data_IF_349257549724
#
_entry.id   IF_349257549724
#
_cell.length_a   1.000
_cell.length_b   1.000
_cell.length_c   1.000
_cell.angle_alpha   90.00
_cell.angle_beta   90.00
_cell.angle_gamma   90.00
#
_symmetry.space_group_name_H-M   'P 1'
#
loop_
_entity.id
_entity.type
_entity.pdbx_description
1 polymer ?
#
# COMPACT_ATOMS: atom_id res chain seq x y z
N UNK A 1 -33.45 -19.86 -15.71
CA UNK A 1 -32.63 -20.06 -14.45
C UNK A 1 -31.59 -19.06 -14.39
N UNK A 2 -31.85 -17.80 -14.10
CA UNK A 2 -30.44 -16.67 -13.96
C UNK A 2 -29.94 -16.95 -13.15
N UNK A 3 -28.31 -17.36 -13.54
CA UNK A 3 -27.94 -17.26 -12.11
C UNK A 3 -27.06 -16.15 -12.34
N UNK A 4 -27.36 -15.27 -10.92
CA UNK A 4 -26.53 -14.43 -10.49
C UNK A 4 -25.17 -14.61 -10.12
N UNK A 5 -24.46 -14.51 -10.90
CA UNK A 5 -23.12 -14.70 -10.62
C UNK A 5 -22.73 -13.61 -9.18
N UNK A 6 -23.05 -13.89 -8.31
CA UNK A 6 -22.21 -13.52 -7.01
C UNK A 6 -20.77 -13.35 -7.21
N UNK A 7 -20.21 -11.94 -7.78
CA UNK A 7 -19.43 -11.51 -7.50
C UNK A 7 -18.28 -11.74 -6.25
N UNK A 8 -17.95 -12.78 -5.96
CA UNK A 8 -17.33 -12.60 -4.63
C UNK A 8 -15.81 -11.49 -4.36
N UNK A 9 -16.21 -10.29 -3.87
CA UNK A 9 -15.38 -9.33 -3.84
C UNK A 9 -14.86 -10.19 -2.73
N UNK A 10 -13.64 -10.92 -2.96
CA UNK A 10 -12.54 -11.55 -2.32
C UNK A 10 -11.74 -9.99 -1.35
N UNK A 11 -12.03 -9.71 -0.09
CA UNK A 11 -11.41 -8.38 1.05
C UNK A 11 -9.78 -8.88 0.89
N UNK A 12 -8.78 -8.23 0.93
CA UNK A 12 -7.19 -7.95 0.67
C UNK A 12 -7.66 -9.25 2.39
N UNK A 13 -6.74 -9.56 2.45
CA UNK A 13 -5.91 -10.57 3.09
C UNK A 13 -4.81 -10.35 4.00
N UNK A 14 -4.20 -10.07 4.90
CA UNK A 14 -3.27 -9.50 5.41
C UNK A 14 -3.06 -10.28 6.89
N UNK A 15 -1.77 -10.85 7.37
CA UNK A 15 -1.97 -11.79 8.54
C UNK A 15 -0.20 -11.74 9.06
N UNK A 16 0.42 -11.57 10.48
CA UNK A 16 1.25 -11.75 10.93
C UNK A 16 2.00 -12.74 10.86
N UNK A 17 3.15 -13.02 10.69
CA UNK A 17 3.87 -14.49 10.28
C UNK A 17 4.27 -15.15 11.18
N UNK A 18 4.84 -16.25 11.29
CA UNK A 18 5.26 -17.13 12.38
C UNK A 18 7.18 -17.17 11.96
N UNK A 19 7.47 -17.71 12.51
CA UNK A 19 8.89 -17.42 12.44
C UNK A 19 9.84 -18.16 12.06
N UNK A 20 8.93 -19.59 11.10
CA UNK A 20 9.78 -20.44 10.31
C UNK A 20 10.30 -20.57 9.50
N UNK A 21 11.29 -21.35 9.13
CA UNK A 21 12.59 -21.24 8.37
C UNK A 21 12.02 -22.39 6.98
N UNK A 22 10.96 -22.70 6.59
CA UNK A 22 10.13 -23.37 5.05
C UNK A 22 10.05 -22.06 4.28
N UNK A 23 9.44 -22.56 3.13
CA UNK A 23 9.26 -22.10 1.90
C UNK A 23 8.88 -20.75 1.76
N UNK A 24 9.81 -19.60 1.79
CA UNK A 24 8.88 -18.42 2.27
C UNK A 24 7.81 -18.41 0.75
N UNK A 25 7.40 -19.19 0.05
CA UNK A 25 6.44 -19.13 -0.56
C UNK A 25 4.99 -19.24 -0.02
N UNK A 26 4.88 -19.89 0.96
CA UNK A 26 3.83 -20.69 2.00
C UNK A 26 2.94 -19.41 2.65
N UNK A 27 2.50 -19.82 3.12
CA UNK A 27 1.61 -18.62 3.49
C UNK A 27 2.18 -17.75 5.43
N UNK A 28 2.70 -19.22 5.99
CA UNK A 28 3.33 -18.62 7.29
C UNK A 28 2.02 -17.67 7.97
N UNK A 29 1.13 -18.19 8.48
CA UNK A 29 0.42 -17.88 9.07
C UNK A 29 0.58 -18.45 10.46
N UNK A 30 0.69 -16.93 11.54
CA UNK A 30 1.02 -18.11 12.90
C UNK A 30 -0.31 -18.66 13.28
N UNK A 31 -0.06 -19.54 14.78
CA UNK A 31 -0.94 -20.63 15.33
C UNK A 31 -1.15 -20.22 16.03
N UNK A 32 -1.96 -19.37 16.86
CA UNK A 32 -3.34 -19.05 16.46
C UNK A 32 -3.15 -18.01 15.06
N UNK A 33 -3.94 -17.84 14.15
CA UNK A 33 -3.86 -16.71 13.22
C UNK A 33 -4.36 -15.14 13.62
N UNK A 34 -3.03 -14.64 13.61
CA UNK A 34 -3.51 -13.41 13.84
C UNK A 34 -3.35 -12.26 12.68
N UNK A 35 -4.95 -12.00 12.32
CA UNK A 35 -5.25 -11.39 11.25
C UNK A 35 -4.61 -9.48 10.92
N UNK A 36 -4.26 -8.59 10.38
CA UNK A 36 -4.39 -7.84 10.29
C UNK A 36 -5.43 -6.77 9.35
N UNK A 37 -5.94 -5.80 9.37
CA UNK A 37 -7.06 -4.96 9.11
C UNK A 37 -6.43 -4.10 8.27
N UNK A 38 -7.09 -3.50 6.66
CA UNK A 38 -7.05 -2.67 6.32
C UNK A 38 -6.85 -1.07 7.13
N UNK A 39 -7.13 -0.49 8.12
CA UNK A 39 -7.12 0.18 9.03
C UNK A 39 -5.59 0.16 9.75
N UNK A 40 -5.09 -0.95 10.12
CA UNK A 40 -3.78 -0.85 10.58
C UNK A 40 -2.71 -0.85 9.31
N UNK A 41 -3.01 -1.51 7.98
CA UNK A 41 -2.20 -1.28 6.85
C UNK A 41 -2.02 0.18 6.95
N UNK A 42 -3.38 0.55 7.26
CA UNK A 42 -3.34 2.58 6.78
C UNK A 42 -2.22 3.07 7.95
N UNK A 43 -2.20 2.94 9.28
CA UNK A 43 -1.30 3.58 10.62
C UNK A 43 0.10 3.13 9.52
N UNK A 44 0.66 2.00 8.81
CA UNK A 44 1.63 1.69 8.66
C UNK A 44 1.66 2.80 6.85
N UNK A 45 0.74 3.66 6.37
CA UNK A 45 0.59 4.41 5.61
C UNK A 45 0.75 3.47 4.04
N UNK A 46 0.77 2.27 4.14
CA UNK A 46 -0.03 1.46 3.44
C UNK A 46 -1.11 1.37 2.95
N UNK A 47 -1.46 1.95 1.28
CA UNK A 47 -2.77 2.25 0.68
C UNK A 47 -3.15 0.78 -0.04
N UNK A 48 -4.60 0.80 0.09
CA UNK A 48 -5.24 -0.43 -1.06
C UNK A 48 -6.51 0.00 -1.88
N UNK A 49 -6.43 -0.36 -2.90
CA UNK A 49 -7.71 -0.15 -3.56
C UNK A 49 -7.87 -1.63 -4.65
N UNK A 50 -9.18 -2.29 -5.03
CA UNK A 50 -9.65 -3.04 -5.34
C UNK A 50 -10.30 -2.31 -6.52
N UNK A 51 -9.44 -3.27 -7.93
CA UNK A 51 -10.13 -2.38 -8.92
C UNK A 51 -10.62 -3.83 -9.88
N UNK A 52 -11.09 -3.76 -11.31
CA UNK A 52 -10.97 -4.54 -12.59
C UNK A 52 -9.99 -4.76 -13.13
N UNK A 53 -9.15 -5.23 -13.02
CA UNK A 53 -8.04 -5.91 -13.56
C UNK A 53 -8.31 -6.42 -15.59
N UNK A 54 -9.44 -7.14 -15.53
CA UNK A 54 -10.17 -6.99 -17.25
C UNK A 54 -10.01 -5.57 -17.68
N UNK A 55 -9.86 -4.59 -16.94
CA UNK A 55 -10.26 -3.45 -18.00
C UNK A 55 -9.08 -2.54 -17.76
N UNK A 56 -7.97 -2.63 -17.09
CA UNK A 56 -6.73 -1.74 -17.13
C UNK A 56 -6.55 -0.87 -17.98
N UNK A 57 -6.63 -1.11 -19.22
CA UNK A 57 -6.44 -0.42 -19.91
C UNK A 57 -7.47 1.34 -19.87
N UNK A 58 -8.50 0.71 -19.55
CA UNK A 58 -9.49 1.58 -20.07
C UNK A 58 -10.31 2.25 -18.64
N UNK A 59 -9.93 1.65 -17.39
CA UNK A 59 -10.25 1.89 -16.48
C UNK A 59 -10.35 3.17 -15.81
N UNK A 60 -11.75 3.77 -15.38
CA UNK A 60 -11.79 5.34 -14.97
C UNK A 60 -11.54 5.15 -13.89
N UNK A 61 -11.78 4.16 -13.05
CA UNK A 61 -11.16 4.26 -11.56
C UNK A 61 -9.45 4.55 -11.33
N UNK A 62 -9.12 3.37 -12.34
CA UNK A 62 -7.39 3.57 -11.94
C UNK A 62 -7.07 4.68 -12.82
N UNK A 63 -7.72 5.62 -13.58
CA UNK A 63 -7.37 6.82 -14.03
C UNK A 63 -7.52 7.90 -13.05
N UNK A 64 -8.85 7.59 -12.34
CA UNK A 64 -9.32 8.75 -11.15
C UNK A 64 -7.90 8.97 -9.91
N UNK A 65 -7.77 7.61 -9.73
CA UNK A 65 -6.45 6.72 -8.57
C UNK A 65 -4.99 7.88 -9.06
N UNK A 66 -5.01 7.17 -10.11
CA UNK A 66 -3.49 8.04 -10.69
C UNK A 66 -3.11 9.34 -10.74
N UNK A 67 -4.16 9.87 -11.23
CA UNK A 67 -4.62 11.31 -11.02
C UNK A 67 -4.58 11.97 -9.53
N UNK A 68 -5.89 11.39 -8.34
CA UNK A 68 -5.38 11.80 -7.16
C UNK A 68 -3.71 11.90 -6.80
N UNK A 69 -3.31 10.77 -7.11
CA UNK A 69 -1.96 10.47 -6.59
C UNK A 69 -0.26 11.00 -6.94
N UNK A 70 -1.07 11.33 -8.23
CA UNK A 70 0.48 11.70 -9.19
C UNK A 70 1.11 10.60 -9.67
N UNK A 71 0.15 9.23 -10.06
CA UNK A 71 1.06 8.54 -10.70
C UNK A 71 0.91 8.03 -12.57
N UNK A 72 2.22 9.46 -12.77
CA UNK A 72 2.21 9.55 -14.45
C UNK A 72 2.88 8.65 -14.82
N UNK A 73 3.51 7.86 -14.31
CA UNK A 73 4.75 6.60 -15.42
C UNK A 73 3.42 5.36 -14.50
N UNK A 74 3.81 4.37 -16.07
CA UNK A 74 3.12 2.97 -15.75
C UNK A 74 4.38 2.06 -16.60
N UNK A 75 4.83 1.04 -16.49
CA UNK A 75 4.64 -0.22 -17.12
C UNK A 75 4.04 -1.57 -16.91
N UNK A 76 4.76 -2.42 -17.51
CA UNK A 76 3.91 -4.24 -16.51
C UNK A 76 5.24 -5.00 -16.94
N UNK A 77 5.04 -5.45 -15.99
CA UNK A 77 6.01 -6.52 -15.19
C UNK A 77 5.44 -8.23 -15.43
N UNK A 78 5.71 -8.93 -16.25
CA UNK A 78 5.30 -10.32 -15.82
C UNK A 78 6.58 -11.77 -15.06
N UNK A 79 6.21 -11.76 -13.89
CA UNK A 79 7.17 -12.30 -13.20
C UNK A 79 6.90 -14.24 -13.41
N UNK A 80 7.47 -15.04 -13.97
CA UNK A 80 7.30 -16.22 -14.47
C UNK A 80 8.77 -17.04 -14.77
N UNK A 81 8.92 -17.87 -14.54
CA UNK A 81 10.29 -18.53 -15.10
C UNK A 81 10.79 -18.37 -16.65
N UNK A 82 9.69 -18.50 -17.35
CA UNK A 82 9.98 -18.47 -18.46
C UNK A 82 9.94 -17.50 -19.25
N UNK A 83 9.43 -16.32 -18.43
CA UNK A 83 9.32 -14.66 -19.27
C UNK A 83 10.12 -14.01 -18.60
N UNK A 84 11.01 -13.79 -17.62
CA UNK A 84 11.49 -13.04 -16.86
C UNK A 84 13.15 -13.04 -16.76
N UNK A 85 13.65 -12.57 -17.37
CA UNK A 85 15.30 -12.84 -17.34
C UNK A 85 15.76 -12.71 -15.89
N UNK A 86 16.44 -13.36 -15.47
CA UNK A 86 17.62 -13.38 -14.23
C UNK A 86 16.17 -13.80 -13.22
N UNK A 87 15.32 -14.67 -13.30
CA UNK A 87 14.44 -14.67 -12.66
C UNK A 87 14.43 -15.24 -11.18
N UNK A 88 15.48 -16.05 -10.82
CA UNK A 88 16.07 -16.69 -9.91
C UNK A 88 16.89 -15.27 -9.31
N UNK A 89 17.94 -14.62 -9.78
CA UNK A 89 18.73 -13.38 -9.23
C UNK A 89 17.28 -12.29 -8.88
N UNK A 90 16.43 -11.78 -9.83
CA UNK A 90 15.34 -11.11 -9.63
C UNK A 90 14.99 -11.61 -8.23
N UNK A 91 14.30 -12.56 -8.37
CA UNK A 91 13.33 -13.19 -6.87
C UNK A 91 13.89 -12.89 -5.49
N UNK A 92 15.45 -13.63 -5.45
CA UNK A 92 15.73 -13.41 -4.25
C UNK A 92 16.49 -11.64 -3.90
N UNK A 93 16.70 -11.05 -4.97
CA UNK A 93 16.62 -9.22 -4.62
C UNK A 93 15.60 -9.02 -3.91
N UNK A 94 14.08 -9.26 -4.84
CA UNK A 94 13.12 -8.59 -4.39
C UNK A 94 12.26 -9.48 -3.05
N UNK A 95 12.95 -10.26 -2.83
CA UNK A 95 12.88 -10.99 -1.22
C UNK A 95 14.00 -10.49 0.12
N UNK A 96 15.03 -10.51 -0.44
CA UNK A 96 16.06 -9.03 0.88
C UNK A 96 15.64 -8.24 1.28
N UNK A 97 15.26 -8.20 2.18
CA UNK A 97 14.68 -6.93 2.89
C UNK A 97 15.03 -5.51 2.28
N UNK A 98 14.36 -4.82 2.00
CA UNK A 98 14.60 -3.47 1.93
C UNK A 98 14.12 -2.77 1.77
N UNK A 99 14.25 -0.69 1.31
CA UNK A 99 13.30 -0.24 1.11
C UNK A 99 13.67 1.00 -0.08
N UNK A 100 13.07 1.67 -0.61
CA UNK A 100 12.91 2.68 -1.41
C UNK A 100 12.44 3.66 -1.04
N UNK A 101 13.45 5.34 -1.70
CA UNK A 101 13.46 6.35 -1.83
C UNK A 101 12.05 6.87 -2.20
N UNK A 102 10.95 6.62 -2.72
CA UNK A 102 9.94 6.62 -3.64
C UNK A 102 8.95 5.53 -3.05
N UNK A 103 7.51 6.35 -3.28
CA UNK A 103 6.24 4.99 -3.31
C UNK A 103 6.48 3.58 -4.14
N UNK A 104 6.72 2.54 -3.34
CA UNK A 104 6.85 1.54 -4.45
C UNK A 104 5.26 0.97 -4.85
N UNK A 105 4.31 1.26 -5.79
CA UNK A 105 3.21 1.23 -6.33
C UNK A 105 2.79 0.11 -6.97
N UNK A 106 2.15 -1.42 -7.06
CA UNK A 106 1.81 -2.25 -7.54
C UNK A 106 0.56 -2.54 -7.71
N UNK A 107 0.28 -2.67 -8.89
CA UNK A 107 -1.88 -3.35 -9.48
C UNK A 107 -1.25 -4.75 -10.31
N UNK A 108 -1.84 -5.85 -9.13
CA UNK A 108 -2.49 -7.19 -9.56
C UNK A 108 -2.61 -7.38 -10.57
N UNK A 109 -2.38 -7.31 -12.23
CA UNK A 109 -3.26 -7.64 -13.46
C UNK A 109 -3.71 -9.18 -13.86
N UNK A 110 -2.34 -9.75 -12.89
CA UNK A 110 -3.32 -11.31 -12.94
C UNK A 110 -1.58 -12.27 -12.19
N UNK A 111 -2.91 -13.63 -11.40
CA UNK A 111 -1.64 -14.43 -10.72
C UNK A 111 -1.86 -13.98 -9.00
N UNK A 112 -1.09 -13.68 -8.18
CA UNK A 112 -0.76 -13.88 -6.92
C UNK A 112 0.47 -13.80 -6.52
N UNK A 113 0.63 -12.70 -5.19
CA UNK A 113 1.77 -12.55 -4.69
C UNK A 113 1.80 -12.29 -3.46
N UNK A 114 2.57 -12.26 -2.30
CA UNK A 114 2.44 -12.00 -1.21
C UNK A 114 3.86 -10.15 -0.89
N UNK A 115 3.43 -9.45 -0.17
CA UNK A 115 4.59 -8.52 -0.32
C UNK A 115 4.49 -8.15 1.84
N UNK A 116 5.83 -8.51 2.02
CA UNK A 116 5.63 -8.43 3.62
C UNK A 116 6.24 -6.96 4.11
N UNK A 117 5.51 -6.75 4.86
CA UNK A 117 6.01 -5.36 5.48
C UNK A 117 6.33 -5.26 6.97
N UNK A 118 7.16 -4.53 7.48
CA UNK A 118 7.48 -4.18 9.00
C UNK A 118 6.18 -3.05 9.56
N UNK A 119 5.65 -3.66 10.86
CA UNK A 119 4.92 -3.28 11.72
C UNK A 119 5.49 -2.47 12.69
N UNK A 120 5.18 -1.18 13.57
CA UNK A 120 6.23 -0.47 14.51
C UNK A 120 6.42 -1.33 15.64
N UNK A 121 6.89 -2.31 15.52
CA UNK A 121 7.16 -3.13 16.77
C UNK A 121 8.18 -3.99 15.75
N UNK A 122 8.87 -3.96 14.77
CA UNK A 122 10.09 -4.52 13.67
C UNK A 122 8.58 -6.00 13.39
N UNK A 123 7.84 -6.41 13.32
CA UNK A 123 7.63 -7.31 13.07
C UNK A 123 6.73 -7.86 11.85
N UNK A 124 6.89 -8.85 10.86
CA UNK A 124 6.55 -9.35 10.18
C UNK A 124 4.64 -9.29 9.41
N UNK A 125 4.77 -8.21 9.08
CA UNK A 125 3.10 -8.73 8.27
C UNK A 125 3.24 -9.08 6.82
N UNK A 126 2.63 -10.20 6.44
CA UNK A 126 2.14 -10.26 4.68
C UNK A 126 0.65 -10.07 4.77
N UNK A 127 1.08 -9.41 3.29
CA UNK A 127 -0.20 -8.96 2.61
C UNK A 127 -0.05 -9.99 1.10
N UNK A 128 -1.69 -10.41 1.04
CA UNK A 128 -1.55 -11.58 -0.07
C UNK A 128 -2.82 -10.44 -0.96
N UNK A 129 -1.63 -10.32 -2.16
CA UNK A 129 -2.30 -9.51 -3.46
C UNK A 129 -2.80 -10.67 -4.50
N UNK A 130 -3.72 -10.44 -4.96
CA UNK A 130 -4.47 -10.90 -6.05
C UNK A 130 -4.71 -10.19 -6.95
N UNK A 131 -5.31 -10.85 -8.27
CA UNK A 131 -6.07 -10.34 -9.85
C UNK A 131 -6.93 -8.99 -9.24
N UNK A 132 -6.57 -7.73 -9.80
CA UNK A 132 -7.37 -6.44 -9.29
C UNK A 132 -7.40 -5.83 -8.17
N UNK A 133 -5.89 -6.41 -6.87
CA UNK A 133 -5.44 -5.50 -6.27
C UNK A 133 -4.40 -4.53 -6.43
N UNK A 134 -4.25 -3.07 -6.10
CA UNK A 134 -3.42 -2.35 -6.20
C UNK A 134 -3.37 -2.03 -4.87
N UNK A 135 -1.95 -1.48 -4.42
CA UNK A 135 -1.14 -1.46 -3.28
C UNK A 135 0.08 -0.21 -3.70
N UNK A 136 -0.09 0.49 -2.65
CA UNK A 136 1.12 1.22 -2.62
C UNK A 136 1.72 1.48 -1.19
N UNK A 137 3.12 0.96 -0.92
CA UNK A 137 3.99 0.90 0.17
C UNK A 137 4.73 2.09 -0.10
N UNK A 138 4.78 3.14 1.23
CA UNK A 138 5.12 4.40 1.39
C UNK A 138 6.54 4.24 1.18
N UNK A 139 6.92 5.21 0.89
CA UNK A 139 8.53 5.50 0.73
C UNK A 139 9.55 5.07 2.34
N UNK A 140 10.56 4.91 2.24
CA UNK A 140 10.95 4.43 3.34
C UNK A 140 10.53 3.01 4.71
N UNK A 141 9.61 2.89 4.32
CA UNK A 141 9.30 1.55 5.06
C UNK A 141 9.87 0.20 4.69
N UNK A 142 10.66 -0.54 5.22
CA UNK A 142 10.94 -2.13 5.21
C UNK A 142 9.61 -2.55 4.45
N UNK A 143 10.22 -3.66 3.45
CA UNK A 143 9.10 -4.30 3.12
C UNK A 143 10.30 -5.39 1.98
N UNK A 144 9.60 -6.59 1.46
CA UNK A 144 10.05 -7.17 0.93
C UNK A 144 8.71 -8.13 0.17
N UNK A 145 9.22 -8.47 -1.47
CA UNK A 145 8.15 -9.36 -2.22
C UNK A 145 8.82 -10.89 -2.53
N UNK A 146 7.79 -11.56 -2.66
CA UNK A 146 7.82 -13.04 -3.14
C UNK A 146 6.48 -13.67 -3.66
N UNK A 147 7.10 -13.99 -4.90
CA UNK A 147 6.03 -15.29 -4.96
C UNK A 147 5.17 -16.07 -4.17
N UNK A 148 3.94 -16.57 -4.55
CA UNK A 148 3.87 -17.72 -3.78
C UNK A 148 3.80 -19.01 -4.37
N UNK A 149 3.14 -19.92 -3.78
CA UNK A 149 2.99 -21.39 -4.83
C UNK A 149 3.31 -21.81 -5.64
N UNK A 150 2.08 -21.06 -6.47
CA UNK A 150 1.42 -20.56 -7.75
C UNK A 150 2.95 -20.54 -8.62
N UNK A 151 3.50 -19.42 -7.92
CA UNK A 151 4.82 -19.37 -9.12
C UNK A 151 4.48 -18.42 -10.29
N UNK A 152 3.34 -17.31 -10.08
CA UNK A 152 3.20 -16.29 -11.44
C UNK A 152 2.38 -15.32 -10.84
N UNK A 153 3.19 -13.97 -11.13
CA UNK A 153 2.04 -12.86 -11.25
C UNK A 153 2.40 -12.14 -12.42
N UNK A 154 1.48 -11.10 -12.71
CA UNK A 154 1.66 -9.79 -14.11
C UNK A 154 0.88 -8.76 -13.04
N UNK A 155 1.96 -7.72 -13.26
CA UNK A 155 1.76 -6.41 -11.96
C UNK A 155 2.12 -5.26 -13.31
N UNK A 156 1.32 -4.68 -12.93
CA UNK A 156 1.46 -3.06 -13.27
C UNK A 156 2.15 -2.16 -12.22
N UNK A 157 3.44 -1.33 -12.46
CA UNK A 157 4.50 -0.86 -11.84
C UNK A 157 3.98 0.44 -11.83
N UNK A 158 3.40 1.45 -11.33
CA UNK A 158 3.22 2.89 -11.27
C UNK A 158 4.21 3.41 -10.32
N UNK A 159 4.17 4.99 -10.93
CA UNK A 159 5.61 5.89 -10.58
C UNK A 159 4.69 7.12 -10.08
N UNK A 160 5.27 7.89 -9.30
CA UNK A 160 5.44 9.40 -9.43
C UNK A 160 7.03 9.75 -10.28
N UNK A 161 6.29 10.64 -11.02
CA UNK A 161 7.47 10.58 -12.15
C UNK A 161 8.09 9.25 -13.07
N UNK A 162 9.65 9.87 -12.93
CA UNK A 162 10.51 8.88 -13.58
C UNK A 162 10.73 7.40 -12.55
N UNK A 163 10.74 6.45 -12.97
CA UNK A 163 10.95 5.24 -12.06
C UNK A 163 12.04 5.31 -11.26
N UNK A 164 12.56 4.86 -10.43
CA UNK A 164 14.41 4.62 -9.49
C UNK A 164 13.51 3.47 -9.04
N UNK A 165 14.29 2.36 -9.11
CA UNK A 165 13.91 0.99 -9.47
C UNK A 165 14.64 0.59 -8.00
N UNK A 166 15.24 1.59 -7.83
CA UNK A 166 16.84 1.28 -6.66
C UNK A 166 16.36 0.50 -5.22
N UNK A 167 16.48 -0.58 -4.74
CA UNK A 167 16.13 -1.18 -3.79
C UNK A 167 17.33 -0.38 -2.77
N UNK A 168 17.52 -0.49 -1.81
CA UNK A 168 18.45 0.05 0.08
C UNK A 168 18.16 -1.29 0.75
N UNK A 169 18.85 -2.62 0.62
CA UNK A 169 18.96 -3.56 1.82
C UNK A 169 19.16 -2.81 3.32
N UNK A 170 18.45 -3.66 4.04
CA UNK A 170 18.41 -3.41 5.29
C UNK A 170 19.84 -3.60 6.39
N UNK A 171 20.57 -3.01 6.68
CA UNK A 171 20.16 -1.62 6.95
C UNK A 171 20.72 -0.37 6.31
N UNK A 172 19.24 0.47 6.15
CA UNK A 172 18.95 1.22 5.05
C UNK A 172 18.91 2.50 6.56
N UNK A 173 18.94 2.82 7.47
CA UNK A 173 18.12 3.55 8.87
C UNK A 173 18.60 5.20 8.49
N UNK A 174 19.93 5.43 7.60
CA UNK A 174 20.55 6.82 7.59
C UNK A 174 19.71 8.15 6.38
N UNK A 175 19.22 6.88 6.05
CA UNK A 175 17.98 8.15 4.79
C UNK A 175 17.41 8.74 5.38
N UNK A 176 16.65 9.97 4.88
CA UNK A 176 16.18 11.03 5.67
C UNK A 176 14.40 10.68 5.34
N UNK A 177 14.62 9.51 4.29
CA UNK A 177 12.95 9.54 3.78
C UNK A 177 12.49 8.52 4.68
N UNK A 178 13.35 7.31 5.58
CA UNK A 178 13.28 6.52 6.52
C UNK A 178 13.03 7.02 8.14
N UNK A 179 13.59 7.99 8.15
CA UNK A 179 13.30 8.95 9.64
C UNK A 179 12.08 9.73 9.58
N UNK A 180 11.78 10.14 8.00
CA UNK A 180 10.46 10.79 7.93
C UNK A 180 9.56 9.75 8.36
N UNK A 181 9.61 8.19 7.45
CA UNK A 181 8.77 7.05 7.77
C UNK A 181 8.47 6.91 8.89
N UNK A 182 9.49 6.68 10.12
CA UNK A 182 9.38 6.67 11.42
C UNK A 182 8.69 7.47 11.89
N UNK A 183 9.43 8.89 11.68
CA UNK A 183 8.46 9.70 12.09
C UNK A 183 6.88 10.21 12.21
N UNK A 184 6.58 9.68 11.26
CA UNK A 184 5.29 9.40 11.04
C UNK A 184 4.87 8.60 11.49
N UNK A 185 4.70 7.25 11.36
CA UNK A 185 4.53 5.94 11.96
C UNK A 185 4.22 5.85 13.38
N UNK A 186 5.47 6.60 13.89
CA UNK A 186 5.71 6.91 15.43
C UNK A 186 4.25 8.12 15.96
N UNK A 187 4.14 8.63 15.26
CA UNK A 187 2.98 9.88 15.30
C UNK A 187 1.62 9.15 15.04
N UNK A 188 0.56 9.38 16.19
CA UNK A 188 -0.89 9.41 16.26
C UNK A 188 -1.43 10.04 15.39
N UNK A 189 -1.16 10.05 14.10
CA UNK A 189 -1.60 11.26 13.15
C UNK A 189 -3.14 10.96 13.08
N UNK A 190 -4.00 11.89 13.26
CA UNK A 190 -5.62 12.13 13.21
C UNK A 190 -5.31 12.13 11.66
N UNK A 191 -5.97 11.42 11.09
CA UNK A 191 -6.08 11.94 9.56
C UNK A 191 -7.48 12.87 9.22
N UNK A 192 -7.93 13.89 9.25
CA UNK A 192 -8.88 14.90 8.71
C UNK A 192 -9.49 13.97 7.16
N UNK A 193 -10.33 13.58 7.07
CA UNK A 193 -10.96 13.65 5.98
C UNK A 193 -11.57 14.73 5.48
N UNK A 194 -11.62 15.59 4.66
CA UNK A 194 -12.40 16.68 4.57
C UNK A 194 -13.62 16.38 3.56
N UNK A 195 -14.62 16.44 4.01
CA UNK A 195 -15.33 16.12 2.93
C UNK A 195 -15.63 17.10 1.70
N UNK A 196 -15.97 17.01 0.41
CA UNK A 196 -15.63 18.02 0.00
C UNK A 196 -17.39 18.29 -0.48
N UNK A 197 -18.01 19.80 -0.45
CA UNK A 197 -19.44 20.21 -0.43
C UNK A 197 -19.77 19.03 -1.69
N UNK A 198 -19.80 18.82 -3.03
CA UNK A 198 -19.65 17.91 -3.68
C UNK A 198 -19.60 16.48 -3.59
N UNK A 199 -20.95 15.46 -3.54
CA UNK A 199 -21.36 14.40 -2.65
C UNK A 199 -20.45 12.86 -3.56
N UNK A 200 -19.02 12.89 -3.94
CA UNK A 200 -18.38 11.48 -3.98
C UNK A 200 -17.07 11.54 -3.78
N UNK A 201 -16.79 12.43 -3.26
CA UNK A 201 -15.08 12.81 -2.77
C UNK A 201 -14.21 12.93 -1.64
N UNK A 202 -13.02 12.23 -0.91
CA UNK A 202 -12.37 12.48 0.17
C UNK A 202 -11.18 13.21 -0.53
N UNK A 203 -11.01 14.34 0.09
CA UNK A 203 -9.57 14.72 0.08
C UNK A 203 -8.50 14.07 1.23
N UNK A 204 -7.49 13.50 1.51
CA UNK A 204 -6.84 13.18 2.53
C UNK A 204 -5.42 14.46 2.85
N UNK A 205 -6.00 15.49 3.75
CA UNK A 205 -4.99 16.61 3.57
C UNK A 205 -4.12 15.88 4.71
N UNK A 206 -2.73 16.22 4.85
CA UNK A 206 -1.82 16.28 5.86
C UNK A 206 -1.18 17.30 6.41
N UNK A 207 -2.07 17.42 7.73
CA UNK A 207 -2.01 19.39 8.38
C UNK A 207 0.14 18.96 8.83
N UNK A 208 0.76 20.23 8.18
CA UNK A 208 1.76 21.02 8.30
C UNK A 208 2.34 20.81 10.10
N UNK A 209 1.59 21.02 10.60
CA UNK A 209 1.68 21.33 11.76
C UNK A 209 1.05 20.51 13.53
N UNK A 210 1.45 20.26 13.83
CA UNK A 210 1.26 18.97 15.23
C UNK A 210 0.21 19.94 15.90
N UNK A 211 -0.71 20.35 15.74
CA UNK A 211 -2.15 20.98 16.37
C UNK A 211 -2.54 19.45 17.39
N UNK A 212 -2.16 19.55 19.18
CA UNK A 212 -3.12 18.85 19.76
C UNK A 212 -4.65 18.73 19.49
N UNK A 213 -4.78 17.55 19.44
CA UNK A 213 -6.52 17.60 19.43
C UNK A 213 -6.60 16.87 20.52
N UNK A 214 -7.54 17.67 21.19
CA UNK A 214 -8.07 17.59 22.40
C UNK A 214 -9.29 16.86 22.57
N UNK A 215 -10.06 16.81 21.79
CA UNK A 215 -11.39 15.93 21.40
C UNK A 215 -11.77 14.99 20.67
N UNK A 216 -11.08 14.00 20.93
CA UNK A 216 -12.05 12.87 20.37
C UNK A 216 -12.87 11.93 21.13
N UNK A 217 -13.83 11.62 20.58
CA UNK A 217 -15.07 10.63 20.77
C UNK A 217 -16.13 10.50 19.84
N UNK A 218 -15.49 9.17 19.40
CA UNK A 218 -16.03 8.39 18.47
C UNK A 218 -15.69 8.98 16.91
N UNK A 219 -14.68 8.48 15.85
CA UNK A 219 -14.43 8.04 14.65
C UNK A 219 -14.87 9.81 14.16
N UNK A 220 -15.27 11.01 13.86
CA UNK A 220 -15.15 11.83 13.40
C UNK A 220 -15.43 13.14 14.23
N UNK A 221 -14.27 13.68 14.14
CA UNK A 221 -13.85 15.16 14.57
C UNK A 221 -14.77 16.20 13.93
N UNK A 222 -15.97 16.65 14.79
CA UNK A 222 -16.84 17.63 14.65
C UNK A 222 -15.83 18.92 14.77
N UNK A 223 -16.32 19.99 13.83
CA UNK A 223 -15.65 21.58 13.76
C UNK A 223 -16.36 22.00 14.80
N UNK A 224 -15.26 22.74 15.81
CA UNK A 224 -15.30 23.54 16.54
C UNK A 224 -15.97 24.61 16.36
N UNK A 225 -16.84 25.58 16.67
CA UNK A 225 -17.80 26.45 16.48
C UNK A 225 -16.65 27.94 16.48
N UNK A 226 -15.75 27.71 16.79
CA UNK A 226 -14.61 28.50 17.43
C UNK A 226 -13.73 29.14 16.43
N UNK A 227 -13.93 28.56 15.16
CA UNK A 227 -12.37 28.56 14.04
C UNK A 227 -13.09 29.23 13.33
N UNK A 228 -12.26 30.91 12.68
CA UNK A 228 -12.01 31.82 11.86
C UNK A 228 -12.64 30.98 10.43
N UNK A 229 -13.47 31.15 9.70
CA UNK A 229 -13.83 30.81 8.45
C UNK A 229 -12.86 31.17 7.53
N UNK A 230 -12.05 32.15 7.67
CA UNK A 230 -10.85 32.97 6.50
C UNK A 230 -9.67 31.95 6.41
N UNK A 231 -9.39 30.55 7.15
CA UNK A 231 -8.37 30.36 7.29
C UNK A 231 -7.98 29.58 6.12
N UNK A 232 -8.77 29.46 5.45
CA UNK A 232 -8.73 28.57 3.62
C UNK A 232 -9.15 29.10 2.59
N UNK A 233 -7.93 30.16 2.16
CA UNK A 233 -7.56 30.86 1.08
C UNK A 233 -7.16 30.13 0.52
N UNK A 234 -7.15 29.59 -0.83
CA UNK A 234 -6.28 28.84 -1.61
C UNK A 234 -4.85 29.83 -2.34
N UNK A 235 -3.87 29.47 -2.12
CA UNK A 235 -2.61 30.61 -2.39
C UNK A 235 -3.40 31.13 -4.25
N UNK A 236 -2.94 31.78 -4.37
CA UNK A 236 -2.75 32.73 -5.87
C UNK A 236 -2.10 31.92 -6.60
#
# INVERSE_FOLDING_TARGET
>A
VTSTVKCFVMVLEAWYMDGSEEDQRRPHRLEPNQPVSLEQLKELGVFYWQLNADIYESDPELQQIRKDRGYSYMDIITIHKDTLPNYEEKLKMFFEEHLHLDDEIRYILDGQAYFDVRDKEDRWIRIAMRKGDLITLPAGIYHRFTLDETNYTKAMRLFVGEPVWKAYNRPADDFEIRQRYMATASSSACFFCVLRDDSSSYMVVRLKRTLSCRYCVGSCCTRPSSWPSDSFRRPR
#
